data_IF_806375867696
#
_entry.id   IF_806375867696
#
_cell.length_a   1.000
_cell.length_b   1.000
_cell.length_c   1.000
_cell.angle_alpha   90.00
_cell.angle_beta   90.00
_cell.angle_gamma   90.00
#
_symmetry.space_group_name_H-M   'P 1'
#
loop_
_entity.id
_entity.type
_entity.pdbx_description
1 polymer ?
#
# COMPACT_ATOMS: atom_id res chain seq x y z
N UNK A 1 -14.13 5.56 4.91
CA UNK A 1 -13.52 6.53 4.83
C UNK A 1 -12.18 6.66 4.93
N UNK A 2 -11.66 7.46 4.32
CA UNK A 2 -10.31 7.67 4.19
C UNK A 2 -10.29 9.10 5.40
N UNK A 3 -9.58 9.04 6.38
CA UNK A 3 -8.86 10.37 7.66
C UNK A 3 -8.30 11.01 6.80
N UNK A 4 -8.68 11.93 7.60
CA UNK A 4 -7.36 12.74 7.04
C UNK A 4 -6.30 13.09 7.64
N UNK A 5 -5.75 11.80 8.21
CA UNK A 5 -4.43 11.35 9.50
C UNK A 5 -4.54 9.95 8.74
N UNK A 6 -3.65 8.57 8.33
CA UNK A 6 -3.50 8.11 7.55
C UNK A 6 -3.72 6.67 8.33
N UNK A 7 -4.44 5.66 8.23
CA UNK A 7 -4.72 4.34 9.38
C UNK A 7 -3.69 3.37 9.51
N UNK A 8 -2.61 3.59 8.84
CA UNK A 8 -0.92 2.73 8.86
C UNK A 8 -0.70 3.23 10.54
N UNK A 9 -0.01 2.36 10.66
CA UNK A 9 0.38 1.63 11.93
C UNK A 9 1.69 1.96 11.55
N UNK A 10 2.52 3.26 12.33
CA UNK A 10 4.32 3.46 12.17
C UNK A 10 5.03 2.46 12.20
N UNK A 11 5.12 1.58 13.82
CA UNK A 11 5.97 0.53 13.99
C UNK A 11 5.81 -0.48 13.18
N UNK A 12 4.74 -0.97 12.41
CA UNK A 12 4.79 -2.04 11.49
C UNK A 12 4.99 -1.57 10.49
N UNK A 13 5.52 -3.08 9.64
CA UNK A 13 5.84 -3.29 7.72
C UNK A 13 4.42 -2.76 7.19
N UNK A 14 5.39 -2.71 5.88
CA UNK A 14 4.29 -1.93 4.49
C UNK A 14 3.25 -3.78 4.44
N UNK A 15 3.73 -4.86 4.61
CA UNK A 15 3.05 -6.15 4.53
C UNK A 15 2.00 -6.34 5.91
N UNK A 16 2.73 -6.27 7.01
CA UNK A 16 1.58 -5.65 8.10
C UNK A 16 0.67 -4.91 8.23
N UNK A 17 0.61 -3.86 7.44
CA UNK A 17 -0.37 -2.42 7.70
C UNK A 17 -1.63 -3.09 6.48
N UNK A 18 -1.08 -3.72 5.08
CA UNK A 18 -1.46 -4.27 3.83
C UNK A 18 -2.72 -5.03 4.37
N UNK A 19 -2.36 -6.42 5.35
CA UNK A 19 -3.02 -7.22 5.72
C UNK A 19 -3.52 -7.53 6.89
N UNK A 20 -3.23 -6.34 7.67
CA UNK A 20 -3.72 -6.29 9.10
C UNK A 20 -5.16 -6.41 9.37
N UNK A 21 -5.60 -7.64 9.82
CA UNK A 21 -6.76 -8.47 10.31
C UNK A 21 -7.29 -9.43 9.38
N UNK A 22 -6.37 -9.24 8.30
CA UNK A 22 -6.60 -10.20 7.03
C UNK A 22 -5.56 -11.15 6.41
N UNK A 23 -4.75 -11.94 7.41
CA UNK A 23 -3.29 -12.33 7.15
C UNK A 23 -3.72 -12.94 6.49
N UNK A 24 -3.32 -13.63 5.12
CA UNK A 24 -2.74 -15.02 4.54
C UNK A 24 -2.63 -16.15 5.35
N UNK A 25 -2.91 -17.28 5.76
CA UNK A 25 -2.51 -18.29 6.99
C UNK A 25 -1.83 -19.50 5.72
N UNK A 26 -0.24 -20.03 6.51
CA UNK A 26 -0.07 -21.18 5.76
C UNK A 26 -0.18 -22.08 6.89
N UNK A 27 -1.11 -22.60 7.58
CA UNK A 27 -1.46 -23.37 8.79
C UNK A 27 -1.86 -22.47 9.87
N UNK A 28 -1.03 -22.95 10.67
CA UNK A 28 -1.03 -22.15 12.22
C UNK A 28 -0.06 -20.63 11.68
N UNK A 29 0.65 -20.70 10.73
CA UNK A 29 1.56 -19.25 10.49
C UNK A 29 0.90 -18.17 9.79
N UNK A 30 1.57 -16.89 9.46
CA UNK A 30 1.33 -16.11 8.72
C UNK A 30 1.89 -16.47 7.40
N UNK A 31 1.44 -16.75 5.99
CA UNK A 31 1.93 -16.73 4.51
C UNK A 31 3.04 -15.99 4.03
N UNK A 32 4.19 -15.47 5.14
CA UNK A 32 4.77 -14.24 4.42
C UNK A 32 5.34 -13.81 3.05
N UNK A 33 6.08 -15.35 2.42
CA UNK A 33 6.29 -15.29 1.36
C UNK A 33 5.00 -14.90 0.30
N UNK A 34 4.35 -15.28 0.47
CA UNK A 34 2.76 -15.23 -0.14
C UNK A 34 2.21 -13.35 -0.63
N UNK A 35 2.45 -12.99 0.99
CA UNK A 35 2.31 -11.77 1.40
C UNK A 35 3.11 -10.83 0.78
N UNK A 36 4.34 -11.07 1.09
CA UNK A 36 4.95 -9.98 -0.05
C UNK A 36 5.46 -10.20 -1.36
N UNK A 37 4.79 -11.26 -2.00
CA UNK A 37 4.73 -11.38 -3.48
C UNK A 37 3.76 -10.61 -3.94
N UNK A 38 2.56 -10.67 -3.30
CA UNK A 38 1.53 -9.99 -3.46
C UNK A 38 1.33 -8.26 -3.56
N UNK A 39 2.17 -7.34 -2.73
CA UNK A 39 2.69 -6.32 -1.99
C UNK A 39 3.79 -5.71 -3.60
N UNK A 40 4.76 -6.75 -3.16
CA UNK A 40 5.84 -6.36 -4.43
C UNK A 40 5.24 -6.41 -5.79
N UNK A 41 4.31 -7.37 -6.32
CA UNK A 41 3.85 -7.35 -7.42
C UNK A 41 2.86 -6.02 -7.81
N UNK A 42 2.40 -5.95 -6.54
CA UNK A 42 1.19 -4.42 -6.82
C UNK A 42 2.54 -3.00 -6.59
N UNK A 43 3.40 -2.93 -5.72
CA UNK A 43 3.97 -1.87 -6.40
C UNK A 43 4.62 -1.79 -7.61
N UNK A 44 5.30 -3.24 -8.13
CA UNK A 44 6.18 -3.06 -9.26
C UNK A 44 4.95 -2.82 -9.96
N UNK A 45 3.84 -2.62 -10.56
CA UNK A 45 2.50 -3.02 -11.37
C UNK A 45 2.52 -1.17 -11.46
N UNK A 46 2.56 -0.88 -10.46
CA UNK A 46 2.74 1.22 -10.46
C UNK A 46 4.08 1.65 -10.88
N UNK A 47 5.03 1.21 -10.69
CA UNK A 47 6.10 1.64 -11.22
C UNK A 47 7.03 2.61 -9.46
N UNK A 48 6.13 2.10 -8.68
CA UNK A 48 6.48 2.48 -7.40
C UNK A 48 7.71 1.67 -6.33
N UNK A 49 8.83 2.09 -6.08
CA UNK A 49 9.83 1.55 -5.56
C UNK A 49 9.49 1.59 -3.66
N UNK A 50 8.85 0.70 -3.41
CA UNK A 50 8.55 0.41 -2.12
C UNK A 50 8.87 -0.82 -1.28
N UNK A 51 10.17 -0.98 -0.31
CA UNK A 51 10.13 -2.13 -0.01
C UNK A 51 9.12 -2.86 1.35
N UNK A 52 8.51 -3.69 1.00
CA UNK A 52 7.38 -4.68 1.55
C UNK A 52 7.70 -4.71 3.13
N UNK A 53 9.02 -5.32 3.55
CA UNK A 53 9.38 -5.29 4.78
C UNK A 53 9.77 -3.61 5.40
N UNK A 54 9.55 -3.00 4.73
CA UNK A 54 9.98 -1.78 5.32
C UNK A 54 9.03 -0.92 6.63
N UNK A 55 9.46 -0.21 7.27
CA UNK A 55 8.71 0.40 8.40
C UNK A 55 7.86 1.56 8.11
N UNK A 56 6.37 0.97 7.72
CA UNK A 56 5.72 2.48 7.89
C UNK A 56 6.41 4.00 8.22
N UNK A 57 6.98 3.97 9.21
CA UNK A 57 7.66 5.88 9.74
C UNK A 57 8.48 5.80 8.31
N UNK A 58 9.47 4.67 8.29
CA UNK A 58 10.84 5.38 7.37
C UNK A 58 10.13 5.84 6.51
N UNK A 59 9.04 5.68 5.52
CA UNK A 59 8.01 6.37 4.63
C UNK A 59 7.85 7.65 3.94
N UNK A 60 8.16 7.89 2.77
CA UNK A 60 7.45 9.27 2.97
C UNK A 60 5.86 9.76 2.84
N UNK A 61 5.37 10.80 2.93
CA UNK A 61 4.16 11.01 2.39
C UNK A 61 3.44 10.42 1.09
N UNK A 62 4.11 10.39 0.25
CA UNK A 62 3.44 9.68 -0.98
C UNK A 62 3.50 8.07 -1.04
N UNK A 63 4.62 7.62 -0.57
CA UNK A 63 4.78 6.31 -0.26
C UNK A 63 3.70 6.02 0.53
N UNK A 64 3.47 6.32 1.78
CA UNK A 64 2.27 6.08 2.84
C UNK A 64 1.53 6.19 1.87
N UNK A 65 0.99 7.24 0.98
CA UNK A 65 -0.26 6.99 0.11
C UNK A 65 -0.84 5.70 -0.71
N UNK A 66 0.52 5.10 -1.14
CA UNK A 66 0.33 3.94 -2.12
C UNK A 66 0.11 2.91 -0.77
N UNK A 67 0.63 2.61 -0.06
CA UNK A 67 0.52 2.00 1.21
C UNK A 67 -0.94 1.71 1.34
N UNK A 68 -1.42 2.67 1.63
CA UNK A 68 -3.14 2.99 1.96
C UNK A 68 -4.02 2.30 0.68
N UNK A 69 -3.55 3.08 -0.77
CA UNK A 69 -3.96 2.45 -1.81
C UNK A 69 -3.77 0.78 -1.70
N UNK A 70 -3.13 0.30 -1.93
CA UNK A 70 -2.75 -1.65 -2.11
C UNK A 70 -3.30 -1.54 -0.74
N UNK A 71 -3.64 -1.22 0.73
CA UNK A 71 -4.45 -1.97 1.36
C UNK A 71 -5.90 -2.16 1.04
N UNK A 72 -6.28 -1.25 0.53
CA UNK A 72 -7.66 -1.12 -0.23
C UNK A 72 -7.92 -2.04 -1.58
N UNK A 73 -7.13 -2.35 -2.10
CA UNK A 73 -6.79 -2.77 -3.42
C UNK A 73 -7.02 -4.53 -3.11
N UNK A 74 -5.95 -4.94 -2.40
CA UNK A 74 -5.38 -6.43 -1.53
C UNK A 74 -6.52 -6.92 -1.11
N UNK A 75 -7.25 -6.00 -0.10
CA UNK A 75 -7.61 -6.78 0.81
C UNK A 75 -9.74 -6.67 0.20
N UNK A 76 -9.59 -6.26 -1.53
CA UNK A 76 -10.63 -6.60 -1.64
C UNK A 76 -12.01 -5.55 -0.85
N UNK A 77 -11.54 -4.41 -0.68
CA UNK A 77 -12.63 -3.48 -0.14
C UNK A 77 -13.48 -2.93 -1.45
N UNK A 78 -14.81 -3.56 -1.50
CA UNK A 78 -15.71 -2.92 -2.39
C UNK A 78 -16.49 -1.91 -2.57
N UNK A 79 -15.85 -0.94 -2.27
CA UNK A 79 -16.12 0.55 -2.12
C UNK A 79 -15.04 1.49 -1.48
N UNK A 80 -14.40 1.93 -2.72
CA UNK A 80 -13.06 2.71 -1.81
C UNK A 80 -13.25 4.41 -2.18
N UNK A 81 -13.71 5.10 -1.15
CA UNK A 81 -13.89 6.47 -1.54
C UNK A 81 -12.53 7.40 -1.46
N UNK A 82 -12.09 7.77 -2.35
CA UNK A 82 -11.36 8.79 -2.71
C UNK A 82 -12.00 9.54 -2.95
N UNK A 83 -11.55 10.95 -2.20
CA UNK A 83 -11.77 12.48 -2.16
C UNK A 83 -10.46 12.99 -2.77
N UNK A 84 -10.34 13.58 -4.00
CA UNK A 84 -9.50 14.50 -4.74
C UNK A 84 -8.17 13.46 -4.54
N UNK A 85 -8.12 12.40 -5.64
CA UNK A 85 -7.30 11.56 -6.30
C UNK A 85 -6.22 12.43 -7.13
N UNK A 86 -6.40 13.54 -7.40
CA UNK A 86 -5.74 14.19 -8.52
C UNK A 86 -4.24 15.07 -8.22
N UNK A 87 -4.70 15.25 -6.55
CA UNK A 87 -3.56 15.88 -6.25
C UNK A 87 -2.10 15.43 -5.65
N UNK A 88 -2.40 13.94 -5.71
CA UNK A 88 -1.09 13.01 -5.66
C UNK A 88 -0.22 12.69 -6.59
N UNK A 89 -0.95 12.56 -7.58
CA UNK A 89 -0.15 11.58 -9.25
C UNK A 89 0.30 12.60 -9.72
N UNK A 90 0.11 14.30 -9.63
CA UNK A 90 0.76 15.37 -10.22
C UNK A 90 2.30 15.35 -10.29
N UNK A 91 2.79 14.79 -9.38
CA UNK A 91 4.41 14.92 -8.96
C UNK A 91 5.31 14.42 -9.94
N UNK A 92 4.91 13.16 -10.83
CA UNK A 92 6.12 12.72 -11.84
C UNK A 92 5.28 12.19 -13.09
N UNK A 93 4.29 13.28 -13.35
CA UNK A 93 3.77 12.57 -14.71
C UNK A 93 3.73 13.83 -15.73
N UNK A 94 5.19 14.28 -16.45
CA UNK A 94 4.38 15.39 -17.56
C UNK A 94 5.76 15.09 -18.58
N UNK A 95 6.24 13.91 -18.75
CA UNK A 95 7.27 13.43 -19.97
C UNK A 95 6.63 12.48 -20.37
N UNK A 96 5.83 11.57 -20.78
CA UNK A 96 5.69 10.91 -21.76
C UNK A 96 4.00 10.86 -22.45
N UNK A 97 4.11 12.23 -23.08
CA UNK A 97 3.17 12.50 -24.11
C UNK A 97 3.52 13.42 -25.14
N UNK A 98 4.31 13.05 -25.81
CA UNK A 98 4.96 13.28 -27.14
C UNK A 98 5.81 12.38 -27.68
#
# INVERSE_FOLDING_TARGET
>A
MIYQEFSLIPEMTVIENVFLNVEPMKGPLVDDKTTYGLVKNFFDSMEVDIEPHEKVKNLNTSDMQFVEISKAVLQNKRILLMDEPTAALEADQTDKLF
#
